data_IF_349751573728
#
_entry.id   IF_349751573728
#
_cell.length_a   1.000
_cell.length_b   1.000
_cell.length_c   1.000
_cell.angle_alpha   90.00
_cell.angle_beta   90.00
_cell.angle_gamma   90.00
#
_symmetry.space_group_name_H-M   'P 1'
#
loop_
_entity.id
_entity.type
_entity.pdbx_description
1 polymer ?
#
# COMPACT_ATOMS: atom_id res chain seq x y z
N UNK A 1 -12.26 28.60 -36.57
CA UNK A 1 -12.41 28.78 -35.28
C UNK A 1 -12.33 27.34 -34.74
N UNK A 2 -12.52 25.89 -35.95
CA UNK A 2 -12.01 24.38 -35.32
C UNK A 2 -10.75 24.11 -35.32
N UNK A 3 -9.80 24.69 -36.07
CA UNK A 3 -8.43 24.39 -36.10
C UNK A 3 -7.53 25.35 -34.93
N UNK A 4 -8.23 25.86 -34.17
CA UNK A 4 -7.42 26.56 -32.74
C UNK A 4 -7.80 25.62 -31.50
N UNK A 5 -8.72 24.48 -31.88
CA UNK A 5 -9.56 23.39 -30.75
C UNK A 5 -8.44 22.24 -30.68
N UNK A 6 -7.82 21.83 -31.88
CA UNK A 6 -6.92 20.89 -32.30
C UNK A 6 -5.37 21.15 -32.08
N UNK A 7 -5.01 22.87 -31.75
CA UNK A 7 -3.93 22.68 -31.55
C UNK A 7 -3.62 22.93 -30.44
N UNK A 8 -4.61 23.48 -29.34
CA UNK A 8 -4.53 23.60 -28.17
C UNK A 8 -3.96 22.29 -27.05
N UNK A 9 -4.10 20.98 -27.80
CA UNK A 9 -4.06 19.39 -27.32
C UNK A 9 -2.99 19.17 -27.11
N UNK A 10 -2.19 19.87 -28.12
CA UNK A 10 -0.72 19.22 -28.29
C UNK A 10 0.38 19.38 -27.03
N UNK A 11 -0.18 20.69 -26.72
CA UNK A 11 1.06 20.85 -24.95
C UNK A 11 0.28 20.83 -24.03
N UNK A 12 -1.02 20.35 -23.69
CA UNK A 12 -1.31 19.85 -22.55
C UNK A 12 -0.27 18.55 -21.70
N UNK A 13 0.32 18.72 -20.92
CA UNK A 13 1.16 17.83 -19.94
C UNK A 13 0.18 16.37 -20.09
N UNK A 14 0.38 14.84 -20.05
CA UNK A 14 -0.28 14.21 -19.93
C UNK A 14 -1.03 14.38 -18.57
N UNK A 15 -1.87 13.65 -18.46
CA UNK A 15 -2.91 13.84 -17.54
C UNK A 15 -1.84 13.24 -15.80
N UNK A 16 -1.86 13.34 -15.19
CA UNK A 16 -1.25 12.55 -13.95
C UNK A 16 -1.71 11.39 -13.57
N UNK A 17 -3.03 11.32 -13.62
CA UNK A 17 -3.78 9.72 -13.24
C UNK A 17 -5.06 9.71 -13.70
N UNK A 18 -5.60 8.71 -14.31
CA UNK A 18 -6.72 8.35 -14.94
C UNK A 18 -7.89 8.57 -14.91
N UNK A 19 -8.26 8.69 -13.48
CA UNK A 19 -9.78 9.03 -13.05
C UNK A 19 -9.27 9.38 -11.53
N UNK A 20 -9.62 10.80 -10.95
CA UNK A 20 -9.93 11.02 -9.54
C UNK A 20 -11.36 11.12 -9.28
N UNK A 21 -12.14 9.96 -9.62
CA UNK A 21 -13.50 9.81 -8.99
C UNK A 21 -13.39 8.46 -8.02
N UNK A 22 -13.73 8.24 -6.86
CA UNK A 22 -13.92 7.19 -6.23
C UNK A 22 -14.84 6.29 -6.85
N UNK A 23 -14.09 5.30 -7.75
CA UNK A 23 -14.44 4.52 -8.78
C UNK A 23 -13.86 3.52 -8.87
N UNK A 24 -14.00 2.52 -8.66
CA UNK A 24 -13.54 1.03 -8.81
C UNK A 24 -12.88 0.53 -10.49
N UNK A 25 -11.81 0.63 -10.21
CA UNK A 25 -10.97 -0.33 -11.58
C UNK A 25 -11.17 -1.66 -11.47
N UNK A 26 -11.24 -2.09 -12.71
CA UNK A 26 -11.02 -3.49 -13.26
C UNK A 26 -9.78 -4.14 -13.21
N UNK A 27 -9.12 -4.62 -12.23
CA UNK A 27 -7.78 -5.13 -12.85
C UNK A 27 -7.80 -6.46 -13.17
N UNK A 28 -8.15 -7.43 -12.77
CA UNK A 28 -7.85 -8.70 -13.56
C UNK A 28 -9.33 -9.35 -14.13
N UNK A 29 -9.02 -10.23 -14.76
CA UNK A 29 -10.23 -11.16 -16.03
C UNK A 29 -10.73 -11.84 -15.41
N UNK A 30 -10.71 -12.49 -14.29
CA UNK A 30 -10.80 -13.70 -13.40
C UNK A 30 -11.76 -12.62 -12.39
N UNK A 31 -13.31 -13.16 -11.99
CA UNK A 31 -14.10 -12.23 -11.09
C UNK A 31 -13.32 -12.63 -9.69
N UNK A 32 -12.38 -14.05 -9.44
CA UNK A 32 -12.42 -14.37 -8.29
C UNK A 32 -10.75 -13.61 -7.94
N UNK A 33 -10.07 -13.86 -8.64
CA UNK A 33 -8.83 -12.58 -8.31
C UNK A 33 -9.24 -10.99 -7.69
N UNK A 34 -10.23 -10.81 -8.71
CA UNK A 34 -10.49 -9.47 -9.03
C UNK A 34 -11.22 -9.17 -7.36
N UNK A 35 -11.89 -9.90 -7.05
CA UNK A 35 -12.74 -10.13 -5.57
C UNK A 35 -11.47 -9.57 -4.75
N UNK A 36 -10.57 -10.51 -4.73
CA UNK A 36 -9.58 -10.28 -3.49
C UNK A 36 -8.72 -9.55 -3.42
N UNK A 37 -8.59 -8.49 -4.86
CA UNK A 37 -8.19 -7.52 -5.37
C UNK A 37 -8.55 -6.53 -4.86
N UNK A 38 -9.77 -6.21 -4.11
CA UNK A 38 -10.53 -4.70 -3.74
C UNK A 38 -10.64 -5.08 -2.50
N UNK A 39 -10.01 -3.90 -1.68
CA UNK A 39 -9.68 -3.98 0.05
C UNK A 39 -10.64 -2.80 0.55
N UNK A 40 -11.06 -3.19 1.40
CA UNK A 40 -11.93 -2.15 2.25
C UNK A 40 -10.56 -1.35 3.22
N UNK A 41 -10.75 -0.03 2.93
CA UNK A 41 -9.96 0.61 3.68
C UNK A 41 -9.81 0.09 5.65
N UNK A 42 -10.67 0.22 5.98
CA UNK A 42 -10.18 -0.42 7.51
C UNK A 42 -9.81 -1.73 7.26
N UNK A 43 -10.11 -2.29 6.11
CA UNK A 43 -8.82 -3.87 6.38
C UNK A 43 -7.66 -4.06 7.27
N UNK A 44 -6.87 -2.20 7.34
CA UNK A 44 -5.85 -2.92 7.99
C UNK A 44 -5.56 -2.72 9.14
N UNK A 45 -6.65 -2.00 9.82
CA UNK A 45 -7.26 -1.80 11.36
C UNK A 45 -7.75 -3.11 11.77
N UNK A 46 -8.23 -3.79 11.42
CA UNK A 46 -8.83 -4.83 11.44
C UNK A 46 -7.98 -5.76 11.41
N UNK A 47 -7.15 -6.00 10.45
CA UNK A 47 -6.10 -7.26 11.01
C UNK A 47 -4.73 -6.82 12.03
N UNK A 48 -4.56 -5.33 12.09
CA UNK A 48 -2.65 -5.53 12.81
C UNK A 48 -3.51 -5.09 13.87
N UNK A 49 -4.86 -4.16 14.22
CA UNK A 49 -4.76 -3.91 15.52
C UNK A 49 -4.74 -4.83 16.77
N UNK A 50 -5.37 -5.99 16.31
CA UNK A 50 -5.67 -7.32 17.13
C UNK A 50 -4.16 -7.50 17.38
N UNK A 51 -3.63 -8.19 16.62
CA UNK A 51 -1.83 -8.37 16.56
C UNK A 51 -1.01 -7.56 17.56
N UNK A 52 -1.34 -6.05 17.30
CA UNK A 52 -0.37 -5.52 17.94
C UNK A 52 -0.73 -5.50 19.89
N UNK A 53 -1.84 -5.63 19.53
CA UNK A 53 -2.49 -5.31 20.81
C UNK A 53 -2.17 -6.57 21.88
N UNK A 54 -2.10 -7.84 21.14
CA UNK A 54 -1.57 -9.08 21.62
C UNK A 54 -0.01 -8.88 21.71
N UNK A 55 0.29 -8.64 20.77
CA UNK A 55 1.95 -8.01 21.08
C UNK A 55 2.44 -7.47 22.12
N UNK A 56 1.66 -6.13 23.05
CA UNK A 56 1.81 -5.52 23.95
C UNK A 56 1.52 -6.14 25.34
N UNK A 57 0.45 -6.74 25.25
CA UNK A 57 -0.13 -7.73 26.14
C UNK A 57 0.84 -8.86 26.40
N UNK A 58 1.78 -9.17 25.29
CA UNK A 58 2.51 -10.53 25.76
C UNK A 58 3.82 -9.89 26.22
N UNK A 59 4.12 -8.72 26.25
CA UNK A 59 5.60 -7.90 26.31
C UNK A 59 5.48 -7.58 27.56
N UNK A 60 4.03 -7.12 27.87
CA UNK A 60 4.01 -6.44 29.78
C UNK A 60 3.01 -7.47 30.36
N UNK A 61 2.69 -8.60 30.18
CA UNK A 61 2.55 -9.43 31.38
C UNK A 61 2.71 -10.77 30.93
N UNK A 62 3.10 -11.05 29.52
CA UNK A 62 3.92 -12.61 29.72
C UNK A 62 5.12 -12.57 29.93
N UNK A 63 5.93 -11.64 29.86
CA UNK A 63 7.58 -11.04 29.43
C UNK A 63 8.04 -10.18 30.72
N UNK A 64 6.83 -9.77 31.72
CA UNK A 64 7.23 -8.55 32.48
C UNK A 64 7.83 -7.67 32.45
N UNK A 65 8.14 -7.17 31.23
CA UNK A 65 8.64 -5.86 30.46
C UNK A 65 8.54 -4.73 31.14
N UNK A 66 9.07 -3.59 31.78
CA UNK A 66 8.63 -2.81 32.11
C UNK A 66 8.04 -1.47 31.76
N UNK A 67 7.07 -1.17 31.80
CA UNK A 67 6.05 -0.10 30.77
C UNK A 67 7.46 0.84 30.14
N UNK A 68 8.06 1.56 30.49
CA UNK A 68 9.10 2.35 30.09
C UNK A 68 9.89 1.43 28.61
N UNK A 69 10.45 -0.17 28.90
CA UNK A 69 10.72 -0.88 27.80
C UNK A 69 10.09 -0.78 26.84
N UNK A 70 8.89 -1.15 27.22
CA UNK A 70 7.78 -1.63 26.02
C UNK A 70 7.56 -0.16 25.15
N UNK A 71 7.16 0.90 26.04
CA UNK A 71 6.78 2.12 25.36
C UNK A 71 8.43 2.29 24.49
N UNK A 72 9.33 2.58 24.91
CA UNK A 72 10.58 2.55 23.87
C UNK A 72 10.95 1.61 22.83
N UNK A 73 10.79 1.05 22.81
CA UNK A 73 10.53 -0.35 21.86
C UNK A 73 9.21 -0.23 20.58
N UNK A 74 8.43 0.16 21.12
CA UNK A 74 7.42 0.69 20.55
C UNK A 74 7.76 2.01 19.69
N UNK A 75 8.28 2.80 20.42
CA UNK A 75 8.50 4.17 19.45
C UNK A 75 9.83 4.23 18.58
N UNK A 76 11.14 2.62 19.26
CA UNK A 76 11.83 2.65 18.03
C UNK A 76 10.95 1.80 16.79
N UNK A 77 9.54 0.74 16.85
CA UNK A 77 9.07 0.22 15.66
C UNK A 77 8.94 1.54 15.22
N UNK A 78 8.56 2.19 15.69
CA UNK A 78 7.42 3.37 14.57
C UNK A 78 8.26 4.17 14.13
N UNK A 79 9.93 4.06 14.80
CA UNK A 79 10.51 5.07 14.08
C UNK A 79 11.17 4.15 12.64
N UNK A 80 11.53 3.12 12.99
CA UNK A 80 12.15 2.06 11.97
C UNK A 80 10.81 1.89 10.94
N UNK A 81 10.07 2.13 11.22
CA UNK A 81 8.24 1.89 10.42
C UNK A 81 8.55 2.97 9.47
N UNK A 82 8.94 4.30 10.08
CA UNK A 82 8.93 5.49 9.05
C UNK A 82 9.76 5.48 7.92
N UNK A 83 10.98 5.08 8.65
CA UNK A 83 12.19 4.88 7.56
C UNK A 83 12.14 4.09 6.56
N UNK A 84 12.02 2.51 6.77
CA UNK A 84 11.23 1.33 6.01
C UNK A 84 9.72 2.11 5.09
N UNK A 85 8.88 2.51 5.63
CA UNK A 85 7.97 3.36 4.41
C UNK A 85 8.31 3.88 3.64
N UNK A 86 9.09 5.09 3.77
CA UNK A 86 10.11 6.00 3.20
C UNK A 86 10.83 4.98 1.82
N UNK A 87 11.65 4.01 2.39
CA UNK A 87 12.59 3.10 1.43
C UNK A 87 12.10 2.02 0.08
N UNK A 88 10.65 1.70 0.69
CA UNK A 88 10.21 0.73 0.25
C UNK A 88 9.06 1.75 -0.69
N UNK A 89 8.41 3.17 0.03
CA UNK A 89 7.94 3.50 -1.53
C UNK A 89 8.74 3.75 -2.01
N UNK A 90 9.79 4.72 -1.65
CA UNK A 90 10.63 5.73 -2.97
C UNK A 90 11.57 4.60 -3.31
N UNK A 91 12.17 2.85 -3.21
CA UNK A 91 13.00 2.80 -4.00
C UNK A 91 12.22 0.96 -4.95
N UNK A 92 10.72 0.83 -4.30
CA UNK A 92 10.17 -0.22 -4.33
C UNK A 92 9.28 0.06 -5.32
N UNK A 93 8.30 0.78 -4.85
CA UNK A 93 6.67 1.00 -5.39
C UNK A 93 6.75 2.51 -6.24
N UNK A 94 8.03 3.14 -6.24
CA UNK A 94 8.19 4.21 -7.29
C UNK A 94 9.39 3.59 -8.02
N UNK A 95 9.91 2.41 -8.51
CA UNK A 95 10.50 1.34 -9.19
C UNK A 95 10.04 1.54 -10.76
N UNK A 96 10.87 1.54 -11.92
CA UNK A 96 10.19 1.39 -13.11
C UNK A 96 10.63 0.02 -13.41
N UNK A 97 9.78 -0.88 -13.79
CA UNK A 97 10.32 -1.73 -14.62
C UNK A 97 10.46 -2.42 -15.84
N UNK A 98 11.44 -2.52 -16.06
CA UNK A 98 11.51 -2.50 -18.10
C UNK A 98 10.79 -3.94 -18.68
N UNK A 99 10.22 -4.73 -17.81
CA UNK A 99 9.68 -5.99 -18.44
C UNK A 99 8.32 -5.92 -18.45
N UNK A 100 7.39 -6.39 -19.59
CA UNK A 100 5.99 -6.51 -19.48
C UNK A 100 5.41 -7.22 -18.00
N UNK A 101 6.12 -8.38 -17.86
CA UNK A 101 5.41 -8.92 -16.37
C UNK A 101 5.93 -8.06 -15.02
N UNK A 102 7.55 -7.13 -15.17
CA UNK A 102 6.96 -6.43 -14.50
C UNK A 102 6.61 -4.97 -13.98
N UNK A 103 6.05 -4.67 -14.91
CA UNK A 103 5.13 -3.45 -15.52
C UNK A 103 4.04 -3.75 -14.53
N UNK A 104 3.35 -5.27 -15.37
CA UNK A 104 2.62 -5.62 -14.49
C UNK A 104 2.66 -5.84 -13.16
N UNK A 105 3.03 -6.18 -12.26
CA UNK A 105 3.27 -6.46 -10.98
C UNK A 105 3.27 -5.33 -10.39
N UNK A 106 4.04 -4.09 -10.66
CA UNK A 106 4.27 -3.01 -10.35
C UNK A 106 2.53 -1.99 -9.89
N UNK A 107 2.19 -2.34 -11.48
CA UNK A 107 0.60 -1.93 -11.67
C UNK A 107 -0.14 -1.90 -10.32
N UNK A 108 -0.55 -3.55 -10.01
CA UNK A 108 -0.85 -3.98 -9.17
C UNK A 108 -0.52 -3.43 -7.57
N UNK A 109 0.76 -3.63 -7.07
CA UNK A 109 0.96 -3.03 -6.07
C UNK A 109 1.26 -1.70 -5.96
N UNK A 110 1.26 -0.80 -6.57
CA UNK A 110 1.27 0.93 -6.36
C UNK A 110 0.59 1.28 -7.97
N UNK A 111 0.76 0.95 -8.95
CA UNK A 111 0.79 1.78 -9.86
C UNK A 111 -0.68 2.02 -10.19
N UNK A 112 -1.73 1.48 -9.68
CA UNK A 112 -3.21 1.59 -9.58
C UNK A 112 -3.52 2.79 -9.01
N UNK A 113 -3.11 3.05 -7.69
CA UNK A 113 -3.36 3.86 -7.22
C UNK A 113 -2.43 5.67 -7.13
N UNK A 114 -1.69 5.39 -8.34
CA UNK A 114 -1.06 6.77 -9.05
C UNK A 114 -2.65 6.81 -10.45
N UNK A 115 -2.45 6.19 -10.83
CA UNK A 115 -3.84 5.89 -11.86
C UNK A 115 -4.79 6.27 -10.99
N UNK A 116 -5.62 5.87 -10.29
CA UNK A 116 -7.06 6.18 -9.53
C UNK A 116 -6.31 6.60 -8.17
N UNK A 117 -6.39 7.75 -7.60
CA UNK A 117 -5.23 8.22 -6.22
C UNK A 117 -7.16 8.22 -4.87
N UNK A 118 -8.39 7.94 -5.50
CA UNK A 118 -9.14 8.07 -4.81
C UNK A 118 -10.55 7.28 -4.94
N UNK A 119 -9.87 5.90 -5.68
CA UNK A 119 -10.40 4.79 -5.55
C UNK A 119 -10.79 4.25 -4.06
N UNK A 120 -11.22 4.16 -3.36
CA UNK A 120 -11.63 4.14 -1.72
C UNK A 120 -10.92 1.78 -1.81
N UNK A 121 -10.92 1.07 -2.64
CA UNK A 121 -10.74 -0.14 -2.45
C UNK A 121 -9.15 -0.58 -3.30
N UNK A 122 -9.15 0.60 -4.06
CA UNK A 122 -6.88 0.42 -4.25
C UNK A 122 -5.89 0.87 -3.37
N UNK A 123 -6.47 1.47 -2.45
CA UNK A 123 -6.04 2.34 -1.52
C UNK A 123 -5.00 1.73 -0.80
N UNK A 124 -5.44 0.45 -0.02
CA UNK A 124 -4.56 -0.13 0.98
C UNK A 124 -4.02 -1.38 0.47
N UNK A 125 -3.02 -1.62 0.51
CA UNK A 125 -2.91 -2.68 0.00
C UNK A 125 -3.26 -4.04 0.46
N UNK A 126 -3.55 -5.08 -0.06
CA UNK A 126 -3.78 -6.00 0.29
C UNK A 126 -3.64 -6.96 0.96
N UNK A 127 -4.44 -7.70 1.42
CA UNK A 127 -3.50 -8.56 2.75
C UNK A 127 -3.21 -10.07 2.19
N UNK A 128 -2.91 -10.19 0.82
CA UNK A 128 -2.61 -11.80 -0.13
C UNK A 128 -0.81 -10.89 0.26
N UNK A 129 -0.06 -9.63 0.25
CA UNK A 129 1.36 -8.90 -0.03
C UNK A 129 1.24 -8.44 1.56
N UNK A 130 0.58 -7.95 2.00
CA UNK A 130 0.86 -7.19 3.58
C UNK A 130 1.10 -8.39 4.61
N UNK A 131 -0.21 -9.66 4.66
CA UNK A 131 0.49 -10.75 6.00
C UNK A 131 1.77 -11.47 5.45
N UNK A 132 2.24 -11.46 3.99
CA UNK A 132 3.10 -12.66 4.25
C UNK A 132 4.83 -11.41 4.13
N UNK A 133 4.58 -10.08 4.61
CA UNK A 133 5.85 -9.25 4.33
C UNK A 133 6.08 -8.82 5.92
N UNK A 134 4.31 -9.12 6.45
CA UNK A 134 4.79 -8.31 8.19
C UNK A 134 5.14 -10.10 8.49
N UNK A 135 5.14 -11.13 8.09
CA UNK A 135 5.29 -12.19 8.61
C UNK A 135 7.12 -12.94 8.78
N UNK A 136 7.58 -11.89 7.16
CA UNK A 136 9.13 -11.79 7.06
C UNK A 136 9.29 -11.12 7.82
N UNK A 137 8.78 -9.57 8.56
CA UNK A 137 9.86 -9.15 9.53
C UNK A 137 10.01 -9.48 10.63
N UNK A 138 8.03 -9.79 10.99
CA UNK A 138 8.66 -11.11 12.14
C UNK A 138 10.01 -11.73 12.40
N UNK A 139 9.64 -12.43 11.25
CA UNK A 139 10.99 -13.66 11.09
C UNK A 139 12.54 -12.84 11.85
N UNK A 140 12.54 -11.39 11.15
CA UNK A 140 13.52 -10.95 11.11
C UNK A 140 14.19 -10.01 12.39
N UNK A 141 13.37 -10.23 13.48
CA UNK A 141 13.91 -9.21 14.95
C UNK A 141 12.72 -10.43 15.75
#
# INVERSE_FOLDING_TARGET
MAERLHHERAFSKPPLYVSAKNETVRMFDNDFIEFFSRVHPATPLILYLPVVGYMLYTALWRQGFSLFVVVGLFLLGMLLWTLLEYLIHRYIFHYEPKTRIGKRLHYIIHGVHHDYPNDARRLVMPPSVSVPLAFLFYGMF
#
